data_IF_597047759562
#
_entry.id   IF_597047759562
#
_cell.length_a   1.000
_cell.length_b   1.000
_cell.length_c   1.000
_cell.angle_alpha   90.00
_cell.angle_beta   90.00
_cell.angle_gamma   90.00
#
_symmetry.space_group_name_H-M   'P 1'
#
loop_
_entity.id
_entity.type
_entity.pdbx_description
1 polymer ?
#
# COMPACT_ATOMS: atom_id res chain seq x y z
N UNK A 1 -14.08 3.03 3.30
CA UNK A 1 -13.43 3.30 4.22
C UNK A 1 -11.95 4.19 4.38
N UNK A 2 -11.77 5.22 5.20
CA UNK A 2 -10.25 6.27 5.14
C UNK A 2 -9.97 5.71 7.13
N UNK A 3 -8.34 5.34 6.92
CA UNK A 3 -7.75 5.37 8.16
C UNK A 3 -6.52 6.44 7.93
N UNK A 4 -6.43 6.64 8.86
CA UNK A 4 -5.32 6.94 9.20
C UNK A 4 -3.91 6.49 10.23
N UNK A 5 -3.01 6.16 9.73
CA UNK A 5 -1.74 5.84 10.24
C UNK A 5 -0.56 6.25 9.80
N UNK A 6 0.39 6.31 10.92
CA UNK A 6 2.08 6.73 11.05
C UNK A 6 1.90 8.23 9.65
N UNK A 7 1.15 9.07 9.69
CA UNK A 7 1.48 9.68 8.85
C UNK A 7 0.79 9.55 7.10
N UNK A 8 0.15 8.30 7.12
CA UNK A 8 -0.11 7.97 5.83
C UNK A 8 -1.54 8.14 5.66
N UNK A 9 -2.28 8.15 4.66
CA UNK A 9 -4.09 7.95 4.91
C UNK A 9 -4.25 7.36 3.79
N UNK A 10 -4.93 5.95 4.03
CA UNK A 10 -5.31 4.61 3.91
C UNK A 10 -6.78 4.71 2.91
N UNK A 11 -6.98 4.42 1.89
CA UNK A 11 -8.40 4.90 1.23
C UNK A 11 -8.69 2.97 0.61
N UNK A 12 -9.40 2.57 1.20
CA UNK A 12 -10.02 1.80 0.55
C UNK A 12 -10.78 1.55 -0.59
N UNK A 13 -10.22 1.23 -1.98
CA UNK A 13 -10.92 1.16 -2.97
C UNK A 13 -12.44 0.04 -3.37
N UNK A 14 -11.60 -1.00 -3.23
CA UNK A 14 -12.20 -2.12 -3.42
C UNK A 14 -11.49 -3.75 -2.49
N UNK A 15 -12.43 -4.53 -2.37
CA UNK A 15 -11.77 -5.64 -1.63
C UNK A 15 -10.19 -6.26 -2.02
N UNK A 16 -9.09 -6.17 -0.93
CA UNK A 16 -8.37 -6.28 -1.16
C UNK A 16 -7.10 -5.08 -1.30
N UNK A 17 -7.72 -4.20 -1.98
CA UNK A 17 -7.09 -2.94 -2.60
C UNK A 17 -7.34 -1.30 -1.60
N UNK A 18 -6.11 -1.52 -1.01
CA UNK A 18 -6.00 0.00 -0.55
C UNK A 18 -5.12 1.10 -1.82
N UNK A 19 -5.46 2.22 -1.14
CA UNK A 19 -4.93 3.04 -2.36
C UNK A 19 -4.08 3.90 -0.74
N UNK A 20 -2.70 3.99 -0.51
CA UNK A 20 -1.75 4.46 0.28
C UNK A 20 -1.30 6.24 -0.08
N UNK A 21 -1.82 7.58 0.23
CA UNK A 21 -1.59 8.62 -0.10
C UNK A 21 -1.02 9.72 1.20
N UNK A 22 -0.26 10.57 1.05
CA UNK A 22 0.24 11.34 2.24
C UNK A 22 -1.11 12.11 2.25
N UNK A 23 -1.29 12.99 3.62
CA UNK A 23 -2.23 13.58 4.20
C UNK A 23 -2.65 14.77 3.50
N UNK A 24 -2.22 15.17 2.25
CA UNK A 24 -2.51 16.11 1.59
C UNK A 24 -2.80 15.18 -0.08
N UNK A 25 -3.04 14.25 -0.01
CA UNK A 25 -3.48 13.29 -1.11
C UNK A 25 -2.55 12.68 -2.19
N UNK A 26 -1.66 13.16 -2.13
CA UNK A 26 -0.63 12.69 -2.95
C UNK A 26 -0.48 11.15 -2.94
N UNK A 27 -0.77 10.55 -4.07
CA UNK A 27 -0.71 9.29 -4.07
C UNK A 27 0.89 8.45 -4.16
N UNK A 28 1.48 7.79 -2.83
CA UNK A 28 2.69 7.11 -2.96
C UNK A 28 2.53 5.65 -3.42
N UNK A 29 1.32 5.19 -3.51
CA UNK A 29 1.06 3.80 -3.96
C UNK A 29 0.04 2.83 -3.68
N UNK A 30 0.27 1.63 -3.79
CA UNK A 30 -0.55 0.59 -3.25
C UNK A 30 -0.50 -0.32 -2.38
N UNK A 31 -1.16 -0.95 -1.75
CA UNK A 31 -1.43 -2.61 -0.94
C UNK A 31 -2.01 -3.14 -1.21
N UNK A 32 -1.99 -4.32 -1.76
CA UNK A 32 -2.81 -5.44 -2.64
C UNK A 32 -3.12 -6.38 -1.95
N UNK A 33 -4.04 -6.97 -1.38
CA UNK A 33 -3.79 -8.28 -0.55
C UNK A 33 -4.70 -9.55 -2.05
N UNK A 34 -3.63 -10.56 -1.67
CA UNK A 34 -3.89 -11.45 -2.61
C UNK A 34 -3.81 -12.87 -1.72
N UNK A 35 -4.21 -14.21 -2.18
CA UNK A 35 -4.17 -15.49 -1.86
C UNK A 35 -2.78 -16.27 -2.36
N UNK A 36 -2.15 -16.80 -0.59
CA UNK A 36 -1.07 -17.31 -0.94
C UNK A 36 -1.54 -18.75 -1.12
N UNK A 37 -0.52 -19.66 -1.21
CA UNK A 37 -0.26 -21.08 -0.77
C UNK A 37 -1.03 -21.19 1.05
N UNK A 38 0.10 -20.67 1.78
CA UNK A 38 -0.19 -20.42 3.37
C UNK A 38 -1.24 -19.26 3.72
N UNK A 39 -1.69 -18.98 3.09
CA UNK A 39 -2.77 -17.68 3.35
C UNK A 39 -2.75 -16.23 2.74
N UNK A 40 -3.66 -15.62 3.27
CA UNK A 40 -3.48 -14.02 3.07
C UNK A 40 -2.08 -13.41 2.73
N UNK A 41 -1.68 -12.95 1.78
CA UNK A 41 -0.41 -12.01 1.61
C UNK A 41 -1.23 -10.48 1.41
N UNK A 42 0.05 -9.82 1.66
CA UNK A 42 0.03 -7.88 0.84
C UNK A 42 1.06 -7.85 0.59
N UNK A 43 0.97 -7.48 -0.71
CA UNK A 43 1.77 -7.03 -1.29
C UNK A 43 1.78 -5.64 -1.86
N UNK A 44 2.97 -4.72 -1.42
CA UNK A 44 3.27 -2.82 -1.70
C UNK A 44 3.63 -2.53 -3.12
N UNK A 45 3.07 -1.98 -3.74
CA UNK A 45 3.63 -1.41 -4.81
C UNK A 45 3.66 0.39 -4.68
N UNK A 46 4.84 0.77 -5.03
CA UNK A 46 4.95 2.24 -5.06
C UNK A 46 4.93 2.94 -6.35
N UNK A 47 4.24 3.77 -6.26
CA UNK A 47 3.97 4.94 -7.67
C UNK A 47 5.17 5.76 -7.71
N UNK A 48 5.93 5.31 -8.75
CA UNK A 48 7.03 6.64 -9.39
C UNK A 48 6.52 7.72 -10.04
N UNK A 49 6.34 9.20 -9.89
CA UNK A 49 5.50 9.92 -10.64
C UNK A 49 6.22 9.97 -11.94
N UNK A 50 7.91 10.18 -11.72
CA UNK A 50 8.49 10.43 -12.52
C UNK A 50 8.10 9.57 -14.10
N UNK A 51 8.11 8.74 -13.51
CA UNK A 51 8.24 7.42 -14.33
C UNK A 51 6.46 6.84 -15.15
N UNK A 52 6.12 7.50 -14.31
CA UNK A 52 4.43 7.05 -14.65
C UNK A 52 4.08 5.45 -14.12
N UNK A 53 4.86 4.43 -13.20
CA UNK A 53 4.90 3.51 -13.22
C UNK A 53 5.01 2.99 -11.72
N UNK A 54 4.24 1.87 -11.52
CA UNK A 54 4.49 1.08 -9.95
C UNK A 54 5.37 0.50 -10.35
N UNK A 55 6.32 -0.05 -9.11
CA UNK A 55 7.22 -0.97 -9.01
C UNK A 55 6.57 -1.31 -7.34
N UNK A 56 6.91 -3.09 -7.49
CA UNK A 56 6.67 -3.83 -6.22
C UNK A 56 7.91 -3.80 -5.17
N UNK A 57 7.53 -3.05 -4.14
CA UNK A 57 8.32 -2.59 -2.80
C UNK A 57 8.47 -3.70 -1.79
N UNK A 58 7.82 -4.61 -1.73
CA UNK A 58 7.70 -5.55 -0.60
C UNK A 58 6.33 -6.65 -0.69
N UNK A 59 6.43 -7.69 -0.30
CA UNK A 59 5.43 -8.32 0.36
C UNK A 59 5.82 -9.12 1.57
N UNK A 60 4.57 -8.86 2.41
CA UNK A 60 4.11 -9.05 3.80
C UNK A 60 2.63 -10.24 4.09
N UNK A 61 3.21 -10.85 5.19
CA UNK A 61 1.71 -11.32 5.64
C UNK A 61 0.87 -10.38 6.30
N UNK A 62 1.49 -9.13 6.83
CA UNK A 62 0.56 -7.94 7.66
C UNK A 62 0.01 -7.15 6.68
N UNK A 63 -1.19 -6.74 6.75
CA UNK A 63 -1.39 -5.03 5.94
C UNK A 63 -0.73 -4.31 6.69
N UNK A 64 -0.65 -3.87 7.86
CA UNK A 64 0.35 -2.97 8.92
C UNK A 64 1.43 -2.92 8.49
N UNK A 65 2.83 -4.09 7.80
CA UNK A 65 3.71 -3.97 8.05
C UNK A 65 3.87 -3.47 6.27
N UNK A 66 3.15 -4.11 5.28
CA UNK A 66 3.03 -3.49 3.84
C UNK A 66 2.62 -1.79 3.63
N UNK A 67 1.92 -1.68 5.07
CA UNK A 67 1.79 -0.25 4.99
C UNK A 67 2.88 0.89 5.38
N UNK A 68 3.33 -0.07 6.20
CA UNK A 68 4.72 0.77 7.32
C UNK A 68 5.56 1.20 6.40
N UNK A 69 6.20 0.22 5.39
CA UNK A 69 6.95 0.39 3.93
C UNK A 69 7.20 1.39 3.45
N UNK A 70 5.66 2.16 3.44
CA UNK A 70 5.84 3.16 2.53
C UNK A 70 6.30 4.69 3.06
N UNK A 71 6.62 4.51 4.61
CA UNK A 71 7.18 5.69 5.14
C UNK A 71 8.57 5.59 5.49
N UNK A 72 9.43 4.42 4.64
CA UNK A 72 11.10 4.46 4.72
C UNK A 72 11.19 4.40 3.06
N UNK A 73 10.59 3.82 2.49
CA UNK A 73 11.00 4.03 0.81
C UNK A 73 10.79 5.12 -0.23
#
# INVERSE_FOLDING_TARGET
MREQRGGLTLVQLHDGLIRVTRPSGEVLGYVESYQHAEGERFRAKRFLPRQRRFIEIGEFWSRNDATDCFRFA
#
